data_IF_903963616123
#
_entry.id   IF_903963616123
#
_cell.length_a   1.000
_cell.length_b   1.000
_cell.length_c   1.000
_cell.angle_alpha   90.00
_cell.angle_beta   90.00
_cell.angle_gamma   90.00
#
_symmetry.space_group_name_H-M   'P 1'
#
loop_
_entity.id
_entity.type
_entity.pdbx_description
1 polymer ?
#
# COMPACT_ATOMS: atom_id res chain seq x y z
N UNK A 1 1.91 16.63 15.54
CA UNK A 1 0.51 16.39 15.16
C UNK A 1 0.83 16.52 13.14
N UNK A 2 0.71 16.98 12.68
CA UNK A 2 1.30 17.52 11.02
C UNK A 2 1.37 16.16 10.51
N UNK A 3 2.86 15.91 10.77
CA UNK A 3 3.29 14.47 10.02
C UNK A 3 2.54 13.38 10.46
N UNK A 4 1.71 12.77 11.22
CA UNK A 4 1.07 11.58 11.45
C UNK A 4 -0.34 11.78 10.42
N UNK A 5 -0.96 13.01 10.77
CA UNK A 5 -1.99 12.86 9.61
C UNK A 5 -1.72 13.10 7.58
N UNK A 6 -0.17 13.70 7.39
CA UNK A 6 -0.16 13.10 6.11
C UNK A 6 0.67 11.88 5.81
N UNK A 7 0.95 11.26 6.52
CA UNK A 7 1.24 9.69 6.72
C UNK A 7 0.01 8.97 6.29
N UNK A 8 -1.10 9.54 7.24
CA UNK A 8 -2.48 8.53 7.50
C UNK A 8 -2.70 8.71 5.93
N UNK A 9 -3.07 10.04 5.34
CA UNK A 9 -3.78 10.42 4.12
C UNK A 9 -2.73 9.27 2.99
N UNK A 10 -1.67 9.27 2.65
CA UNK A 10 -0.69 8.86 2.07
C UNK A 10 -0.92 7.25 2.14
N UNK A 11 -1.27 6.21 3.31
CA UNK A 11 -1.55 5.09 3.23
C UNK A 11 -3.03 5.17 2.60
N UNK A 12 -4.30 6.00 2.94
CA UNK A 12 -5.40 5.48 2.23
C UNK A 12 -5.44 6.02 1.24
N UNK A 13 -4.47 6.99 0.29
CA UNK A 13 -4.52 7.10 -0.95
C UNK A 13 -4.20 5.54 -1.44
N UNK A 14 -2.87 4.38 -1.05
CA UNK A 14 -2.20 3.74 -1.74
C UNK A 14 -3.45 2.38 -0.94
N UNK A 15 -3.75 2.55 -0.36
CA UNK A 15 -5.74 1.39 -0.30
C UNK A 15 -6.26 1.65 -1.12
N UNK A 16 -6.78 3.30 -1.62
CA UNK A 16 -7.63 3.32 -2.56
C UNK A 16 -6.87 2.45 -4.11
N UNK A 17 -5.62 2.69 -4.51
CA UNK A 17 -4.87 2.90 -5.45
C UNK A 17 -4.85 1.16 -5.79
N UNK A 18 -4.51 0.17 -4.45
CA UNK A 18 -4.56 -1.00 -4.66
C UNK A 18 -5.81 -1.71 -5.00
N UNK A 19 -7.29 -1.20 -4.78
CA UNK A 19 -8.27 -1.73 -5.79
C UNK A 19 -8.43 -1.91 -7.24
N UNK A 20 -7.44 -0.99 -7.90
CA UNK A 20 -7.91 -0.92 -8.80
C UNK A 20 -6.22 -1.39 -9.77
N UNK A 21 -5.25 -2.03 -9.18
CA UNK A 21 -5.00 -2.75 -9.88
C UNK A 21 -5.19 -4.06 -10.29
N UNK A 22 -4.47 -4.47 -11.52
CA UNK A 22 -5.58 -5.55 -11.87
C UNK A 22 -5.19 -6.84 -11.65
N UNK A 23 -6.40 -7.84 -12.05
CA UNK A 23 -6.10 -9.15 -11.53
C UNK A 23 -4.87 -10.06 -11.97
N UNK A 24 -4.08 -9.70 -13.09
CA UNK A 24 -2.89 -10.25 -13.65
C UNK A 24 -1.82 -9.97 -13.04
N UNK A 25 -1.43 -8.40 -12.18
CA UNK A 25 -0.41 -8.26 -11.76
C UNK A 25 -1.11 -8.75 -10.12
N UNK A 26 -2.09 -8.93 -9.33
CA UNK A 26 -2.30 -9.48 -7.72
C UNK A 26 -2.11 -10.76 -7.64
N UNK A 27 -2.40 -11.69 -9.21
CA UNK A 27 -2.11 -12.88 -9.40
C UNK A 27 -0.80 -13.04 -9.51
N UNK A 28 0.32 -12.86 -10.15
CA UNK A 28 1.72 -12.59 -10.63
C UNK A 28 2.11 -12.33 -8.73
N UNK A 29 1.82 -11.69 -8.10
CA UNK A 29 1.70 -11.08 -6.68
C UNK A 29 1.10 -11.87 -5.24
N UNK A 30 0.72 -13.30 -5.56
CA UNK A 30 -0.31 -13.26 -4.68
C UNK A 30 0.12 -13.76 -3.46
N UNK A 31 1.38 -13.38 -2.90
CA UNK A 31 1.94 -13.75 -1.39
C UNK A 31 1.48 -12.09 -1.21
N UNK A 32 1.21 -10.85 -1.70
CA UNK A 32 0.86 -9.58 -0.77
C UNK A 32 -0.42 -9.71 -0.72
N UNK A 33 -0.74 -9.41 0.95
CA UNK A 33 -2.06 -9.28 0.99
C UNK A 33 -2.99 -8.11 0.54
N UNK A 34 -3.80 -8.34 -0.81
CA UNK A 34 -4.34 -7.30 -1.56
C UNK A 34 -5.32 -6.89 -0.70
N UNK A 35 -6.18 -7.77 0.07
CA UNK A 35 -7.51 -7.54 0.56
C UNK A 35 -7.82 -6.90 1.64
N UNK A 36 -6.60 -6.95 2.61
CA UNK A 36 -5.79 -6.14 3.74
C UNK A 36 -5.31 -4.90 3.40
N UNK A 37 -4.74 -4.78 2.40
CA UNK A 37 -4.16 -3.35 1.40
C UNK A 37 -5.54 -2.42 1.38
N UNK A 38 -6.65 -3.37 0.76
CA UNK A 38 -7.53 -2.44 0.11
C UNK A 38 -8.51 -2.53 1.11
N UNK A 39 -8.09 -3.18 2.77
CA UNK A 39 -9.31 -2.97 3.71
C UNK A 39 -8.27 -1.64 4.83
N UNK A 40 -7.23 -1.56 4.78
CA UNK A 40 -6.37 -0.71 5.68
C UNK A 40 -7.12 0.66 5.68
N UNK A 41 -7.26 1.57 4.27
CA UNK A 41 -7.92 2.74 4.61
C UNK A 41 -9.07 3.19 5.25
N UNK A 42 -10.01 2.03 5.72
CA UNK A 42 -11.17 2.13 6.76
C UNK A 42 -10.48 2.16 7.89
N UNK A 43 -9.18 1.27 8.53
CA UNK A 43 -8.95 1.00 9.85
C UNK A 43 -8.30 2.56 10.64
N UNK A 44 -7.17 3.35 9.08
CA UNK A 44 -6.42 4.29 9.83
C UNK A 44 -7.58 5.68 9.32
N UNK A 45 -8.77 5.31 9.46
CA UNK A 45 -9.49 6.42 9.22
C UNK A 45 -10.87 6.15 10.87
N UNK A 46 -11.03 5.66 11.29
CA UNK A 46 -11.97 5.15 12.36
C UNK A 46 -10.95 4.55 13.78
N UNK A 47 -9.98 4.43 14.42
CA UNK A 47 -9.09 4.25 15.10
C UNK A 47 -8.41 5.36 15.63
N UNK A 48 -9.06 6.59 15.89
CA UNK A 48 -8.60 7.74 17.06
C UNK A 48 -8.75 7.20 18.26
N UNK A 49 -7.57 6.98 19.16
CA UNK A 49 -6.36 8.22 19.23
C UNK A 49 -5.19 7.46 19.97
N UNK A 50 -4.58 5.95 20.17
CA UNK A 50 -3.54 5.95 19.92
C UNK A 50 -3.19 4.63 18.99
N UNK A 51 -3.95 3.56 18.81
CA UNK A 51 -3.91 2.53 18.42
C UNK A 51 -3.34 2.02 17.23
N UNK A 52 -4.00 3.55 15.98
CA UNK A 52 -3.66 3.81 15.04
C UNK A 52 -2.24 4.47 14.73
N UNK A 53 -1.62 5.12 15.74
CA UNK A 53 -0.13 5.38 15.71
C UNK A 53 1.09 4.62 15.86
N UNK A 54 0.47 3.55 16.65
CA UNK A 54 1.44 2.42 16.25
C UNK A 54 0.99 1.50 15.43
N UNK A 55 0.17 1.07 14.62
CA UNK A 55 -0.50 0.64 13.73
C UNK A 55 0.34 0.77 12.31
N UNK A 56 0.25 2.72 12.20
CA UNK A 56 0.71 3.54 11.12
C UNK A 56 2.56 3.34 11.06
N UNK A 57 3.20 3.42 12.21
CA UNK A 57 4.38 3.48 12.47
C UNK A 57 4.75 1.76 11.76
N UNK A 58 3.92 1.05 12.12
CA UNK A 58 4.32 -0.79 11.58
C UNK A 58 3.98 -1.00 10.48
N UNK A 59 2.87 -0.46 9.61
CA UNK A 59 2.32 0.13 8.21
C UNK A 59 3.82 0.04 7.53
N UNK A 60 4.51 1.50 8.11
CA UNK A 60 5.06 2.19 7.12
C UNK A 60 6.61 1.50 7.55
N UNK A 61 7.45 0.89 8.37
CA UNK A 61 8.93 0.27 8.41
C UNK A 61 8.70 -1.19 8.15
N UNK A 62 7.65 -2.36 8.10
CA UNK A 62 7.14 -3.54 8.28
C UNK A 62 6.62 -3.93 6.45
N UNK A 63 5.52 -3.15 6.43
CA UNK A 63 4.87 -3.42 4.90
C UNK A 63 5.33 -2.78 4.34
N UNK A 64 5.31 -1.54 4.12
CA UNK A 64 5.35 -0.63 3.11
C UNK A 64 6.44 -0.67 2.09
N UNK A 65 8.04 -1.38 3.20
CA UNK A 65 9.16 -1.59 1.97
C UNK A 65 8.80 -2.36 1.05
N UNK A 66 8.12 -3.85 1.39
CA UNK A 66 8.01 -4.51 0.82
C UNK A 66 7.02 -4.49 -0.44
N UNK A 67 6.02 -3.76 -0.02
CA UNK A 67 4.95 -3.37 -1.12
C UNK A 67 5.48 -2.70 -2.45
N UNK A 68 6.64 -1.51 -1.59
CA UNK A 68 7.35 -0.78 -2.63
C UNK A 68 8.86 -1.01 -3.66
N UNK A 69 9.14 -2.46 -2.73
CA UNK A 69 9.75 -3.06 -3.71
C UNK A 69 9.03 -3.93 -5.09
N UNK A 70 7.73 -4.59 -4.93
CA UNK A 70 7.17 -5.29 -5.71
C UNK A 70 6.87 -4.56 -6.63
N UNK A 71 6.50 -3.41 -6.00
CA UNK A 71 5.61 -1.72 -7.01
C UNK A 71 7.19 -2.07 -8.31
N UNK A 72 8.08 -1.34 -7.97
CA UNK A 72 9.51 -1.61 -8.96
C UNK A 72 10.11 -2.57 -9.79
N UNK A 73 9.44 -3.37 -9.30
CA UNK A 73 9.99 -4.62 -10.25
C UNK A 73 9.21 -5.03 -11.08
N UNK A 74 7.58 -4.68 -10.95
CA UNK A 74 6.63 -4.56 -11.84
C UNK A 74 6.44 -3.40 -13.26
N UNK A 75 7.29 -2.40 -12.29
CA UNK A 75 7.16 -1.04 -13.46
C UNK A 75 8.65 -1.41 -14.26
N UNK A 76 9.86 -1.92 -13.62
CA UNK A 76 10.77 -2.32 -14.53
C UNK A 76 10.33 -3.50 -15.09
N UNK A 77 9.82 -4.26 -15.35
CA UNK A 77 9.12 -5.46 -16.41
C UNK A 77 8.48 -4.43 -16.94
N UNK A 78 7.85 -3.76 -16.75
CA UNK A 78 6.74 -3.15 -17.70
C UNK A 78 7.70 -1.97 -18.91
N UNK A 79 8.32 -1.50 -18.32
CA UNK A 79 9.44 -0.43 -19.14
C UNK A 79 10.44 -1.43 -20.16
N UNK A 80 10.54 -2.90 -19.52
CA UNK A 80 11.34 -3.32 -20.55
C UNK A 80 10.42 -4.34 -21.49
N UNK A 81 8.71 -4.15 -21.38
CA UNK A 81 7.86 -5.13 -22.36
C UNK A 81 7.36 -3.82 -23.36
N UNK A 82 7.62 -2.78 -22.78
CA UNK A 82 7.61 -1.53 -23.92
C UNK A 82 8.60 -1.54 -25.88
N UNK A 83 7.82 -1.75 -26.63
CA UNK A 83 8.38 -1.71 -27.91
C UNK A 83 8.79 -0.09 -27.74
N UNK A 84 9.92 0.18 -28.56
CA UNK A 84 10.54 1.48 -28.73
C UNK A 84 9.83 2.18 -30.38
#
# INVERSE_FOLDING_TARGET
MRTVYAVTRCLEIISEASRRVSEDIKNRHSSVPWKQIAGSGNVYRHDYEDVAAQMIWETVQRALPALKAMVAEELARCDEQRPQ
#
